data_IF_977422355992
#
_entry.id   IF_977422355992
#
_cell.length_a   1.000
_cell.length_b   1.000
_cell.length_c   1.000
_cell.angle_alpha   90.00
_cell.angle_beta   90.00
_cell.angle_gamma   90.00
#
_symmetry.space_group_name_H-M   'P 1'
#
loop_
_entity.id
_entity.type
_entity.pdbx_description
1 polymer ?
#
# COMPACT_ATOMS: atom_id res chain seq x y z
N UNK A 1 0.29 -6.51 16.10
CA UNK A 1 0.08 -5.38 16.24
C UNK A 1 -0.25 -4.99 14.92
N UNK A 2 -1.62 -4.38 14.50
CA UNK A 2 -2.82 -3.84 13.63
C UNK A 2 -1.99 -2.75 12.47
N UNK A 3 -1.68 -2.86 11.04
CA UNK A 3 -0.96 -2.24 10.68
C UNK A 3 -1.64 -0.61 10.61
N UNK A 4 -0.90 0.48 10.96
CA UNK A 4 -1.23 1.92 10.49
C UNK A 4 -2.17 1.95 8.70
N UNK A 5 -3.48 2.35 9.56
CA UNK A 5 -4.07 2.77 7.88
C UNK A 5 -4.83 4.02 7.66
N UNK A 6 -4.51 4.81 6.53
CA UNK A 6 -5.15 5.99 6.23
C UNK A 6 -6.31 5.69 5.03
N UNK A 7 -7.01 6.78 5.00
CA UNK A 7 -7.68 6.87 3.42
C UNK A 7 -7.63 8.35 3.13
N UNK A 8 -8.03 8.84 2.07
CA UNK A 8 -7.89 10.42 2.08
C UNK A 8 -9.03 10.19 0.61
N UNK A 9 -10.29 11.27 0.47
CA UNK A 9 -10.50 11.34 -1.20
C UNK A 9 -9.76 12.53 -1.36
N UNK A 10 -9.39 12.41 -3.14
CA UNK A 10 -8.62 13.79 -3.29
C UNK A 10 -8.90 13.79 -4.83
N UNK A 11 -9.69 14.89 -5.51
CA UNK A 11 -9.92 15.13 -6.31
C UNK A 11 -10.44 14.10 -7.15
N UNK A 12 -11.80 13.63 -6.26
CA UNK A 12 -12.71 12.59 -6.77
C UNK A 12 -11.92 11.08 -7.01
N UNK A 13 -10.64 11.15 -6.41
CA UNK A 13 -9.40 9.69 -6.14
C UNK A 13 -9.47 9.20 -4.87
N UNK A 14 -10.21 7.91 -4.66
CA UNK A 14 -9.74 7.36 -3.29
C UNK A 14 -8.04 6.66 -3.17
N UNK A 15 -7.68 7.24 -2.43
CA UNK A 15 -6.10 6.72 -1.55
C UNK A 15 -6.91 6.39 -0.89
N UNK A 16 -6.08 4.95 0.02
CA UNK A 16 -5.93 3.89 0.54
C UNK A 16 -4.37 3.58 0.93
N UNK A 17 -3.90 3.88 2.51
CA UNK A 17 -2.69 3.19 2.65
C UNK A 17 -3.00 2.37 3.75
N UNK A 18 -2.08 1.43 3.94
CA UNK A 18 -2.04 0.39 5.02
C UNK A 18 -0.16 -0.11 4.98
N UNK A 19 0.28 -0.44 6.53
CA UNK A 19 1.38 -0.86 7.00
C UNK A 19 2.28 0.64 7.24
N UNK A 20 3.99 0.56 6.86
CA UNK A 20 4.97 1.19 7.27
C UNK A 20 5.40 1.13 6.10
N UNK A 21 6.11 2.43 5.51
CA UNK A 21 7.35 2.88 4.87
C UNK A 21 8.67 3.50 4.93
N UNK A 22 9.56 3.01 4.16
CA UNK A 22 11.27 3.46 4.98
C UNK A 22 11.53 4.08 3.27
N UNK A 23 12.64 5.40 3.14
CA UNK A 23 12.96 5.88 1.95
C UNK A 23 13.87 4.55 1.51
N UNK A 24 14.02 3.23 1.89
CA UNK A 24 14.82 2.16 0.87
C UNK A 24 14.17 1.08 0.74
N UNK A 25 12.34 1.35 0.50
CA UNK A 25 11.65 0.52 0.69
C UNK A 25 11.02 0.37 -0.70
N UNK A 26 11.55 -0.89 -1.70
CA UNK A 26 11.21 -1.01 -2.79
C UNK A 26 9.75 -0.73 -3.06
N UNK A 27 8.88 0.17 -4.41
CA UNK A 27 8.28 0.51 -4.45
C UNK A 27 7.69 -0.50 -5.75
N UNK A 28 6.70 -1.40 -5.83
CA UNK A 28 6.32 -1.56 -7.30
C UNK A 28 4.49 -1.39 -7.52
N UNK A 29 4.52 -1.01 -8.64
CA UNK A 29 3.00 -0.90 -9.01
C UNK A 29 2.26 -2.47 -9.82
N UNK A 30 1.50 -3.23 -8.79
CA UNK A 30 0.76 -4.76 -8.99
C UNK A 30 -0.20 -4.59 -10.10
N UNK A 31 -0.88 -3.73 -9.71
CA UNK A 31 -1.89 -3.45 -10.39
C UNK A 31 -2.00 -2.08 -11.21
N UNK A 32 -3.09 -2.06 -12.59
CA UNK A 32 -2.96 -0.72 -12.43
C UNK A 32 -1.88 0.05 -13.20
N UNK A 33 -2.27 1.92 -13.36
CA UNK A 33 -1.23 2.57 -13.97
C UNK A 33 -1.51 3.81 -13.13
N UNK A 34 -0.32 4.48 -13.23
CA UNK A 34 0.02 5.93 -12.12
C UNK A 34 -0.77 7.00 -13.25
N UNK A 35 -0.71 6.73 -14.46
CA UNK A 35 -1.59 7.67 -15.58
C UNK A 35 -3.05 7.56 -15.50
N UNK A 36 -3.38 6.50 -15.24
CA UNK A 36 -4.86 6.43 -15.05
C UNK A 36 -5.29 6.81 -13.99
N UNK A 37 -4.17 6.99 -12.28
CA UNK A 37 -4.76 7.11 -11.50
C UNK A 37 -5.67 6.47 -10.91
N UNK A 38 -5.54 5.29 -11.37
CA UNK A 38 -6.12 3.64 -11.00
C UNK A 38 -4.94 2.51 -10.89
N UNK A 39 -3.95 2.53 -9.55
CA UNK A 39 -3.15 1.54 -9.60
C UNK A 39 -3.05 1.17 -8.04
N UNK A 40 -2.35 0.59 -7.61
CA UNK A 40 -1.98 -0.42 -6.37
C UNK A 40 -0.55 -0.51 -6.36
N UNK A 41 0.14 0.03 -5.54
CA UNK A 41 1.65 -0.04 -5.17
C UNK A 41 1.82 -0.90 -3.93
N UNK A 42 2.77 -1.49 -3.69
CA UNK A 42 3.38 -2.30 -2.77
C UNK A 42 4.47 -1.77 -2.46
N UNK A 43 4.89 -1.58 -1.24
CA UNK A 43 6.47 -1.13 -0.36
C UNK A 43 6.73 -2.47 -0.07
N UNK A 44 8.30 -2.99 -0.23
CA UNK A 44 8.77 -4.15 0.07
C UNK A 44 10.12 -4.03 0.68
N UNK A 45 10.65 -4.41 1.67
CA UNK A 45 11.61 -4.33 2.38
C UNK A 45 12.27 -5.93 2.39
N UNK A 46 13.43 -6.20 1.73
CA UNK A 46 13.67 -7.24 1.85
C UNK A 46 12.94 -8.24 1.65
N UNK A 47 12.31 -8.29 0.83
CA UNK A 47 11.35 -9.25 -0.16
C UNK A 47 9.84 -9.42 0.60
N UNK A 48 10.04 -8.62 1.26
CA UNK A 48 8.68 -8.95 2.59
C UNK A 48 7.78 -7.82 2.45
N UNK A 49 6.27 -7.71 2.10
CA UNK A 49 5.36 -6.60 2.07
C UNK A 49 5.07 -5.82 2.95
N UNK A 50 5.48 -4.07 3.38
CA UNK A 50 6.01 -3.79 4.52
C UNK A 50 4.70 -2.16 4.75
N UNK A 51 4.21 -2.24 3.23
CA UNK A 51 3.26 -1.47 3.33
C UNK A 51 2.69 -1.51 1.86
N UNK A 52 0.93 -1.18 1.97
CA UNK A 52 0.12 -1.13 0.31
C UNK A 52 -0.31 0.11 0.12
N UNK A 53 -0.20 0.59 -0.83
CA UNK A 53 -0.93 1.98 -1.33
C UNK A 53 -2.04 1.57 -1.97
N UNK A 54 -3.42 1.83 -2.06
CA UNK A 54 -4.32 1.82 -3.32
C UNK A 54 -4.96 3.01 -3.40
N UNK A 55 -5.12 3.80 -5.06
CA UNK A 55 -5.85 4.78 -5.58
C UNK A 55 -7.05 4.05 -6.47
N UNK A 56 -8.29 4.28 -6.09
CA UNK A 56 -9.63 3.57 -6.65
C UNK A 56 -9.45 1.97 -7.23
N UNK A 57 -8.55 1.19 -6.15
CA UNK A 57 -8.11 0.13 -6.15
C UNK A 57 -9.26 -0.63 -4.86
N UNK A 58 -9.99 -0.44 -4.65
CA UNK A 58 -10.80 -0.94 -3.07
C UNK A 58 -10.57 -2.09 -2.41
N UNK A 59 -10.96 -2.90 -3.97
CA UNK A 59 -11.02 -4.87 -3.28
C UNK A 59 -9.74 -5.17 -3.63
N UNK A 60 -8.67 -5.03 -4.22
CA UNK A 60 -7.44 -5.11 -4.79
C UNK A 60 -6.42 -4.92 -3.38
N UNK A 61 -6.73 -3.49 -2.85
CA UNK A 61 -6.01 -2.86 -1.41
C UNK A 61 -6.64 -3.55 -0.23
N UNK A 62 -8.20 -4.12 -0.29
CA UNK A 62 -8.48 -5.38 1.17
C UNK A 62 -7.79 -6.56 1.13
N UNK A 63 -7.53 -7.06 -0.38
CA UNK A 63 -6.54 -7.96 -0.23
C UNK A 63 -5.35 -8.21 0.07
N UNK A 64 -4.80 -7.17 -0.64
CA UNK A 64 -3.41 -6.54 -0.10
C UNK A 64 -3.06 -6.86 1.40
N UNK A 65 -3.83 -5.83 2.07
CA UNK A 65 -4.06 -5.36 3.50
C UNK A 65 -3.99 -6.54 4.03
N UNK A 66 -4.74 -7.34 3.76
CA UNK A 66 -4.73 -9.10 4.78
C UNK A 66 -3.74 -9.72 4.70
N UNK A 67 -2.24 -9.63 3.56
CA UNK A 67 -1.29 -9.85 3.54
C UNK A 67 -0.18 -9.38 3.88
N UNK A 68 -0.41 -8.00 4.14
CA UNK A 68 0.62 -7.36 5.63
C UNK A 68 0.78 -8.05 6.95
N UNK A 69 1.78 -9.01 6.30
CA UNK A 69 2.45 -9.66 7.87
C UNK A 69 2.75 -8.59 8.63
N UNK A 70 2.38 -8.78 9.95
CA UNK A 70 2.72 -7.91 10.95
C UNK A 70 4.02 -7.60 11.04
N UNK A 71 4.86 -7.26 10.17
CA UNK A 71 5.92 -6.86 10.28
C UNK A 71 6.48 -5.85 11.22
N UNK A 72 7.53 -6.76 12.43
CA UNK A 72 7.65 -6.26 13.39
C UNK A 72 8.59 -4.74 13.07
N UNK A 73 8.25 -3.76 13.14
CA UNK A 73 8.65 -2.39 13.35
C UNK A 73 9.96 -2.73 13.68
N UNK A 74 11.14 -2.23 13.23
CA UNK A 74 12.83 -2.50 14.17
C UNK A 74 12.79 -0.98 14.64
N UNK A 75 12.80 -1.07 16.10
CA UNK A 75 12.48 -0.19 16.75
C UNK A 75 14.55 0.79 16.80
#
# INVERSE_FOLDING_TARGET
MKPPYFWSDQYGSRIQFAGSTHPDDEISIEEGSCEERSFLATYRRGGHVTGVLGVDQPRLFARWRRQLAAVPTPV
#
